data_IF_539221996052
#
_entry.id   IF_539221996052
#
_cell.length_a   1.000
_cell.length_b   1.000
_cell.length_c   1.000
_cell.angle_alpha   90.00
_cell.angle_beta   90.00
_cell.angle_gamma   90.00
#
_symmetry.space_group_name_H-M   'P 1'
#
loop_
_entity.id
_entity.type
_entity.pdbx_description
1 polymer ?
#
# COMPACT_ATOMS: atom_id res chain seq x y z
N UNK A 1 13.95 7.02 8.59
CA UNK A 1 12.46 6.19 8.58
C UNK A 1 12.79 6.63 6.88
N UNK A 2 12.43 5.34 6.15
CA UNK A 2 12.09 4.82 4.56
C UNK A 2 11.52 4.92 4.36
N UNK A 3 11.13 5.46 2.63
CA UNK A 3 9.36 5.56 2.15
C UNK A 3 8.55 4.52 2.18
N UNK A 4 9.36 2.93 2.20
CA UNK A 4 8.73 1.25 2.13
C UNK A 4 8.53 1.62 4.00
N UNK A 5 8.62 2.09 4.60
CA UNK A 5 8.26 1.94 6.06
C UNK A 5 7.21 3.09 6.43
N UNK A 6 6.97 4.21 5.19
CA UNK A 6 5.78 5.09 5.20
C UNK A 6 4.81 4.35 5.03
N UNK A 7 5.04 3.98 3.93
CA UNK A 7 4.18 2.78 3.20
C UNK A 7 2.98 1.95 4.13
N UNK A 8 3.80 1.10 4.98
CA UNK A 8 3.72 0.01 5.36
C UNK A 8 2.40 0.79 6.94
N UNK A 9 3.38 1.71 7.27
CA UNK A 9 2.89 2.72 8.67
C UNK A 9 1.22 3.04 8.07
N UNK A 10 1.01 3.61 6.82
CA UNK A 10 -0.07 4.12 6.20
C UNK A 10 -1.41 2.80 5.44
N UNK A 11 -0.21 1.97 5.48
CA UNK A 11 -1.09 0.73 4.83
C UNK A 11 -2.02 0.10 6.29
N UNK A 12 -1.42 -0.15 7.20
CA UNK A 12 -2.07 -0.85 8.61
C UNK A 12 -2.44 0.24 8.79
N UNK A 13 -2.68 1.76 9.70
CA UNK A 13 -3.59 2.57 9.85
C UNK A 13 -4.83 2.62 8.88
N UNK A 14 -4.86 2.42 7.74
CA UNK A 14 -6.01 2.50 6.83
C UNK A 14 -6.66 1.26 7.04
N UNK A 15 -5.90 0.12 7.27
CA UNK A 15 -6.46 -1.31 6.86
C UNK A 15 -6.84 -1.90 8.01
N UNK A 16 -6.40 -1.49 9.04
CA UNK A 16 -6.59 -1.92 10.48
C UNK A 16 -7.76 -2.67 11.36
N UNK A 17 -8.91 -1.82 10.82
CA UNK A 17 -10.36 -2.10 11.27
C UNK A 17 -10.79 -3.01 9.50
N UNK A 18 -11.15 -2.79 8.46
CA UNK A 18 -11.54 -3.16 7.19
C UNK A 18 -10.91 -4.45 6.63
N UNK A 19 -9.35 -4.75 6.66
CA UNK A 19 -9.07 -5.74 6.38
C UNK A 19 -8.87 -6.83 7.21
N UNK A 20 -9.05 -8.16 6.81
CA UNK A 20 -8.71 -9.64 7.64
C UNK A 20 -7.39 -9.25 7.59
N UNK A 21 -6.27 -10.53 8.64
CA UNK A 21 -5.03 -9.89 8.84
C UNK A 21 -4.26 -10.97 7.72
N UNK A 22 -5.19 -11.72 7.07
CA UNK A 22 -4.42 -12.46 6.10
C UNK A 22 -4.52 -11.34 4.63
N UNK A 23 -5.19 -10.67 4.71
CA UNK A 23 -5.12 -9.31 3.53
C UNK A 23 -4.13 -8.67 4.16
N UNK A 24 -4.28 -7.93 4.92
CA UNK A 24 -3.35 -7.15 5.74
C UNK A 24 -1.82 -7.48 5.51
N UNK A 25 -1.46 -9.05 5.93
CA UNK A 25 -0.26 -9.67 5.64
C UNK A 25 -0.08 -9.77 4.32
N UNK A 26 -0.80 -10.05 3.32
CA UNK A 26 -0.35 -9.95 2.14
C UNK A 26 -0.11 -8.52 1.22
N UNK A 27 -0.58 -7.53 1.64
CA UNK A 27 -0.49 -6.66 1.01
C UNK A 27 0.97 -5.71 1.58
N UNK A 28 1.13 -6.24 2.67
CA UNK A 28 2.60 -5.51 3.37
C UNK A 28 3.69 -6.62 2.87
N UNK A 29 3.18 -7.78 2.74
CA UNK A 29 4.65 -8.38 2.27
C UNK A 29 4.85 -8.36 0.64
N UNK A 30 3.55 -7.42 -0.36
CA UNK A 30 4.07 -6.96 -1.33
C UNK A 30 5.26 -5.69 -1.80
N UNK A 31 4.76 -4.88 -0.73
CA UNK A 31 5.84 -3.68 -0.07
C UNK A 31 7.17 -4.32 -0.23
N UNK A 32 7.27 -5.25 1.09
CA UNK A 32 8.81 -5.94 1.35
C UNK A 32 9.54 -6.19 0.40
N UNK A 33 9.39 -6.80 -0.94
CA UNK A 33 9.60 -7.52 -1.95
C UNK A 33 10.66 -6.22 -2.78
N UNK A 34 9.91 -5.08 -2.11
CA UNK A 34 10.05 -4.12 -3.55
C UNK A 34 11.80 -3.54 -3.31
N UNK A 35 12.97 -3.45 -4.18
CA UNK A 35 14.02 -2.88 -3.71
C UNK A 35 14.55 -1.65 -4.66
N UNK A 36 14.22 -1.45 -5.44
CA UNK A 36 13.56 0.05 -6.27
C UNK A 36 12.57 0.93 -6.44
N UNK A 37 12.98 2.07 -6.96
CA UNK A 37 11.81 2.75 -6.99
C UNK A 37 10.73 2.12 -8.04
N UNK A 38 11.19 1.44 -8.78
CA UNK A 38 9.97 0.88 -9.78
C UNK A 38 9.05 -0.26 -9.37
N UNK A 39 10.14 -1.32 -8.93
CA UNK A 39 9.10 -2.00 -7.92
C UNK A 39 8.77 -1.74 -6.77
N UNK A 40 8.83 -0.42 -6.25
CA UNK A 40 7.93 0.35 -5.23
C UNK A 40 6.76 0.69 -5.57
N UNK A 41 6.67 1.27 -6.66
CA UNK A 41 5.76 1.93 -7.84
C UNK A 41 4.66 0.85 -7.52
N UNK A 42 5.07 -0.57 -8.47
CA UNK A 42 4.46 -1.76 -8.35
C UNK A 42 3.96 -2.09 -7.88
N UNK A 43 4.58 -2.01 -6.38
CA UNK A 43 4.42 -3.13 -4.65
C UNK A 43 2.70 -2.24 -4.60
N UNK A 44 2.77 -0.51 -4.75
CA UNK A 44 1.70 -0.01 -4.41
C UNK A 44 0.47 -0.42 -5.29
N UNK A 45 0.96 -0.14 -6.54
CA UNK A 45 -0.25 -0.41 -7.79
C UNK A 45 -0.92 -1.65 -7.41
N UNK A 46 -0.49 -2.91 -6.84
CA UNK A 46 -0.44 -4.23 -6.63
C UNK A 46 -1.55 -4.08 -4.77
N UNK A 47 -0.66 -3.29 -4.62
CA UNK A 47 -1.68 -2.74 -2.85
C UNK A 47 -3.19 -2.56 -3.32
N UNK A 48 -3.17 -1.55 -4.39
CA UNK A 48 -4.36 -0.79 -4.51
C UNK A 48 -5.34 -1.84 -5.29
N UNK A 49 -4.99 -2.56 -6.32
CA UNK A 49 -6.01 -3.48 -6.84
C UNK A 49 -6.17 -4.54 -6.46
N UNK A 50 -5.66 -5.26 -4.78
CA UNK A 50 -6.08 -5.87 -3.80
C UNK A 50 -6.84 -5.72 -3.21
N UNK A 51 -6.74 -4.08 -2.60
CA UNK A 51 -7.67 -3.61 -1.75
C UNK A 51 -9.06 -3.49 -2.41
N UNK A 52 -8.82 -3.04 -3.78
CA UNK A 52 -10.38 -2.72 -4.64
C UNK A 52 -11.17 -3.64 -4.88
N UNK A 53 -10.37 -5.11 -5.47
CA UNK A 53 -10.85 -6.42 -5.38
C UNK A 53 -11.32 -6.82 -3.59
N UNK A 54 -10.91 -6.84 -3.01
CA UNK A 54 -11.16 -7.45 -1.74
C UNK A 54 -11.65 -6.72 -0.22
N UNK A 55 -11.44 -5.30 -0.41
CA UNK A 55 -12.75 -4.36 0.72
C UNK A 55 -13.06 -3.56 -0.46
N UNK A 56 -12.55 -2.92 -0.88
CA UNK A 56 -13.66 -1.30 -1.19
C UNK A 56 -12.83 -0.64 -2.05
N UNK A 57 -13.64 -0.17 -3.26
CA UNK A 57 -12.90 0.71 -4.46
C UNK A 57 -13.37 1.74 -4.05
N UNK A 58 -13.82 2.56 -3.45
CA UNK A 58 -13.67 3.67 -2.95
C UNK A 58 -12.21 4.14 -2.19
N UNK A 59 -11.85 3.43 -1.25
CA UNK A 59 -11.14 3.25 -0.22
C UNK A 59 -9.15 2.74 -1.02
N UNK A 60 -9.45 2.19 -2.38
CA UNK A 60 -8.48 1.48 -3.09
C UNK A 60 -8.05 3.25 -3.66
N UNK A 61 -9.11 3.63 -4.29
CA UNK A 61 -8.75 5.06 -4.44
C UNK A 61 -8.12 5.83 -3.80
N UNK A 62 -8.93 6.33 -2.78
CA UNK A 62 -8.00 7.12 -1.67
C UNK A 62 -6.94 6.82 -1.32
N UNK A 63 -6.36 5.35 -1.03
CA UNK A 63 -4.90 4.77 -0.70
C UNK A 63 -4.11 4.96 -2.16
N UNK A 64 -4.54 5.18 -3.16
CA UNK A 64 -3.65 5.05 -4.11
C UNK A 64 -3.41 6.51 -4.47
N UNK A 65 -4.18 7.68 -4.10
CA UNK A 65 -3.91 8.96 -4.19
C UNK A 65 -3.07 9.10 -3.64
N UNK A 66 -3.00 8.72 -1.86
CA UNK A 66 -2.20 8.94 -0.64
C UNK A 66 -0.69 8.50 -0.71
N UNK A 67 -0.77 7.54 -0.96
CA UNK A 67 0.65 6.32 -1.59
C UNK A 67 1.56 7.03 -2.56
N UNK A 68 0.50 7.49 -3.77
CA UNK A 68 1.47 8.04 -4.97
C UNK A 68 2.64 9.30 -4.40
N UNK A 69 1.60 10.11 -3.62
CA UNK A 69 1.92 11.48 -2.93
C UNK A 69 3.19 10.82 -1.95
N UNK A 70 3.23 9.67 -0.91
CA UNK A 70 4.34 9.44 -0.20
C UNK A 70 5.45 8.88 -1.05
N UNK A 71 5.22 8.23 -2.40
CA UNK A 71 6.21 8.17 -3.33
C UNK A 71 6.91 9.05 -3.98
N UNK A 72 5.98 10.16 -4.22
CA UNK A 72 6.58 11.77 -5.10
C UNK A 72 7.44 12.42 -3.88
N UNK A 73 7.19 12.61 -2.69
CA UNK A 73 7.63 13.54 -1.85
C UNK A 73 8.76 12.87 -1.35
N UNK A 74 9.36 11.84 -1.18
CA UNK A 74 10.13 11.75 -0.74
C UNK A 74 11.62 10.59 -1.65
N UNK A 75 11.33 10.93 -2.96
CA UNK A 75 11.98 10.31 -4.29
C UNK A 75 12.46 11.54 -4.94
#
# INVERSE_FOLDING_TARGET
MTVKEDLKTFIKERLTEKASPLLLKRTLDALELADDKESLRSAVERVCRIIALFIDTELAHEMSETLKTILVKKI
#
